data_IF_770210141862
#
_entry.id   IF_770210141862
#
_cell.length_a   1.000
_cell.length_b   1.000
_cell.length_c   1.000
_cell.angle_alpha   90.00
_cell.angle_beta   90.00
_cell.angle_gamma   90.00
#
_symmetry.space_group_name_H-M   'P 1'
#
loop_
_entity.id
_entity.type
_entity.pdbx_description
1 polymer ?
#
# COMPACT_ATOMS: atom_id res chain seq x y z
N UNK A 1 17.66 -0.92 -4.80
CA UNK A 1 16.79 -1.73 -4.09
C UNK A 1 16.57 -1.22 -2.13
N UNK A 2 16.14 -1.07 -1.45
CA UNK A 2 15.82 -0.93 -0.16
C UNK A 2 15.51 -2.41 0.35
N UNK A 3 16.25 -2.85 1.69
CA UNK A 3 15.41 -3.90 3.02
C UNK A 3 15.35 -3.08 4.02
N UNK A 4 14.27 -3.45 4.51
CA UNK A 4 13.55 -2.60 5.86
C UNK A 4 13.34 -3.60 6.80
N UNK A 5 13.42 -3.57 8.26
CA UNK A 5 13.73 -4.00 9.41
C UNK A 5 13.24 -3.70 10.59
N UNK A 6 12.09 -3.95 10.64
CA UNK A 6 11.31 -3.11 11.90
C UNK A 6 11.29 -3.90 12.94
N UNK A 7 11.83 -3.27 14.30
CA UNK A 7 12.34 -3.48 15.88
C UNK A 7 11.20 -3.36 17.10
N UNK A 8 10.49 -4.22 17.31
CA UNK A 8 9.52 -3.62 18.36
C UNK A 8 10.17 -3.54 19.42
N UNK A 9 10.01 -2.92 20.28
CA UNK A 9 10.50 -2.98 21.68
C UNK A 9 8.70 -3.32 22.41
N UNK A 10 8.71 -4.75 22.68
CA UNK A 10 7.22 -4.98 23.54
C UNK A 10 7.49 -4.50 24.83
N UNK A 11 8.13 -4.30 25.23
CA UNK A 11 8.32 -3.92 26.85
C UNK A 11 7.59 -2.38 27.02
N UNK A 12 7.77 -1.68 26.50
CA UNK A 12 7.50 -0.33 26.65
C UNK A 12 6.24 0.00 25.76
N UNK A 13 6.38 -0.75 24.82
CA UNK A 13 5.25 0.14 24.36
C UNK A 13 3.76 -0.63 25.20
N UNK A 14 3.03 0.33 25.65
CA UNK A 14 1.47 0.07 26.01
C UNK A 14 0.49 -0.56 25.19
N UNK A 15 -0.32 -1.22 25.87
CA UNK A 15 -1.03 -2.48 24.96
C UNK A 15 -1.75 -1.84 23.53
N UNK A 16 -2.70 -0.47 23.93
CA UNK A 16 -3.37 -0.03 22.61
C UNK A 16 -2.67 0.38 21.83
N UNK A 17 -0.97 1.18 21.93
CA UNK A 17 -0.24 1.65 21.39
C UNK A 17 0.44 0.31 20.18
N UNK A 18 0.18 -0.76 21.00
CA UNK A 18 1.34 -2.06 20.45
C UNK A 18 0.21 -2.55 19.61
N UNK A 19 -1.24 -2.29 19.59
CA UNK A 19 -2.29 -2.74 18.69
C UNK A 19 -2.14 -1.57 17.55
N UNK A 20 -1.94 -0.24 17.78
CA UNK A 20 -1.96 0.67 17.04
C UNK A 20 -0.60 0.15 15.86
N UNK A 21 0.34 0.16 16.34
CA UNK A 21 1.74 -0.59 15.63
C UNK A 21 1.45 -1.16 14.62
N UNK A 22 0.70 -2.88 15.45
CA UNK A 22 0.47 -3.71 14.93
C UNK A 22 -0.95 -3.76 13.49
N UNK A 23 -1.64 -3.04 13.49
CA UNK A 23 -2.76 -2.64 12.51
C UNK A 23 -1.96 -1.85 11.84
N UNK A 24 -1.00 -0.94 11.89
CA UNK A 24 -0.37 0.14 10.75
C UNK A 24 1.10 -0.85 9.76
N UNK A 25 0.89 -2.35 10.80
CA UNK A 25 2.30 -3.16 9.63
C UNK A 25 1.48 -3.93 9.10
N UNK A 26 0.18 -4.34 9.34
CA UNK A 26 -0.89 -5.07 8.32
C UNK A 26 -0.91 -3.95 7.40
N UNK A 27 -1.31 -2.91 7.67
CA UNK A 27 -1.99 -1.76 6.06
C UNK A 27 -0.62 -1.72 5.43
N UNK A 28 1.12 -1.56 6.13
CA UNK A 28 1.73 -1.32 5.06
C UNK A 28 2.40 -2.62 4.47
N UNK A 29 1.93 -3.67 5.18
CA UNK A 29 2.51 -4.85 4.06
C UNK A 29 0.99 -5.29 3.04
N UNK A 30 0.02 -4.83 3.56
CA UNK A 30 -1.43 -4.92 2.58
C UNK A 30 -0.98 -3.92 1.05
N UNK A 31 -0.90 -2.76 1.51
CA UNK A 31 -0.26 -1.84 0.59
C UNK A 31 1.16 -2.18 -0.50
N UNK A 32 2.24 -2.74 0.28
CA UNK A 32 3.19 -3.41 -0.45
C UNK A 32 2.95 -4.63 -1.51
N UNK A 33 1.76 -5.39 -1.32
CA UNK A 33 2.03 -6.90 -1.49
C UNK A 33 0.67 -6.15 -2.75
N UNK A 34 0.36 -5.29 -2.96
CA UNK A 34 -0.80 -4.74 -4.12
C UNK A 34 -0.28 -3.33 -4.62
N UNK A 35 0.77 -3.24 -3.98
CA UNK A 35 1.34 -1.40 -5.02
C UNK A 35 2.28 -1.63 -6.11
N UNK A 36 3.00 -3.23 -5.82
CA UNK A 36 3.99 -4.17 -6.65
C UNK A 36 2.56 -4.25 -8.00
N UNK A 37 3.56 -4.01 -9.59
CA UNK A 37 3.01 -4.76 -11.00
C UNK A 37 3.39 -5.76 -10.79
N UNK A 38 4.56 -6.41 -10.13
CA UNK A 38 5.54 -7.62 -10.54
C UNK A 38 5.11 -9.15 -10.24
N UNK A 39 5.07 -9.77 -11.03
CA UNK A 39 4.35 -10.68 -10.62
C UNK A 39 5.29 -11.71 -9.20
N UNK A 40 6.16 -11.18 -9.06
CA UNK A 40 7.14 -11.78 -8.22
C UNK A 40 7.66 -10.58 -7.48
N UNK A 41 6.92 -9.84 -6.36
CA UNK A 41 7.22 -8.75 -5.45
C UNK A 41 8.37 -9.65 -4.55
N UNK A 42 9.31 -8.77 -4.26
CA UNK A 42 10.60 -9.53 -3.43
C UNK A 42 10.19 -9.10 -2.39
N UNK A 43 10.43 -10.29 -1.17
CA UNK A 43 10.49 -9.90 0.08
C UNK A 43 11.43 -9.07 0.50
N UNK A 44 11.34 -7.51 1.20
CA UNK A 44 11.73 -6.67 1.81
C UNK A 44 11.93 -6.38 2.99
N UNK A 45 10.76 -7.24 3.60
CA UNK A 45 10.57 -6.70 4.89
C UNK A 45 10.99 -7.49 6.08
N UNK A 46 11.65 -7.10 7.08
CA UNK A 46 11.96 -7.93 8.08
C UNK A 46 11.44 -7.53 9.49
N UNK A 47 10.83 -8.49 10.75
CA UNK A 47 10.18 -8.24 11.66
C UNK A 47 10.66 -8.44 12.93
N UNK A 48 11.11 -8.20 13.51
CA UNK A 48 11.81 -8.34 15.07
C UNK A 48 11.05 -7.50 16.03
N UNK A 49 11.16 -8.12 17.23
CA UNK A 49 10.87 -7.67 18.49
C UNK A 49 11.60 -8.16 19.98
N UNK A 50 11.78 -7.04 20.32
CA UNK A 50 12.20 -7.35 21.97
C UNK A 50 11.32 -7.58 23.39
N UNK A 51 11.57 -8.52 24.05
CA UNK A 51 10.65 -8.83 24.99
C UNK A 51 11.65 -8.75 26.27
N UNK A 52 10.87 -9.37 27.34
CA UNK A 52 11.44 -9.56 28.96
C UNK A 52 11.07 -10.96 28.86
N UNK A 53 12.31 -12.25 28.67
CA UNK A 53 12.04 -13.42 28.94
C UNK A 53 11.92 -13.33 30.54
N UNK A 54 10.18 -14.06 30.86
CA UNK A 54 10.19 -14.33 32.35
C UNK A 54 10.93 -15.64 33.02
N UNK A 55 11.47 -15.97 32.42
CA UNK A 55 12.38 -17.43 33.14
C UNK A 55 13.80 -16.67 33.33
N UNK A 56 14.69 -16.13 32.33
CA UNK A 56 15.55 -15.79 32.59
C UNK A 56 15.94 -14.45 33.27
N UNK A 57 14.92 -13.52 33.22
CA UNK A 57 14.65 -12.36 33.58
C UNK A 57 15.56 -11.61 32.92
N UNK A 58 15.70 -11.70 31.52
CA UNK A 58 16.89 -10.61 31.20
C UNK A 58 16.29 -10.35 29.03
N UNK A 59 16.31 -9.64 28.81
CA UNK A 59 15.80 -8.88 27.38
C UNK A 59 16.65 -9.84 26.31
N UNK A 60 15.56 -10.25 25.88
CA UNK A 60 15.95 -11.20 24.35
C UNK A 60 15.39 -10.27 22.88
N UNK A 61 16.13 -10.55 22.39
CA UNK A 61 15.57 -10.06 20.99
C UNK A 61 14.83 -11.40 19.79
N UNK A 62 14.24 -11.71 19.04
CA UNK A 62 13.52 -12.75 18.34
C UNK A 62 13.12 -11.88 17.13
N UNK A 63 13.05 -12.85 15.74
CA UNK A 63 12.83 -12.62 14.67
C UNK A 63 11.42 -13.01 14.59
N UNK A 64 10.41 -12.14 14.15
CA UNK A 64 8.98 -13.32 13.83
C UNK A 64 8.64 -13.18 12.21
N UNK A 65 9.56 -12.50 11.42
CA UNK A 65 9.23 -12.37 9.99
C UNK A 65 10.83 -12.27 9.59
N UNK A 66 11.57 -12.95 8.97
CA UNK A 66 12.40 -13.01 8.06
C UNK A 66 12.33 -13.02 6.76
N UNK A 67 12.74 -11.78 6.05
CA UNK A 67 12.83 -11.98 4.72
C UNK A 67 13.37 -12.99 3.87
N UNK A 68 12.81 -13.63 2.74
CA UNK A 68 13.84 -14.63 2.35
C UNK A 68 14.46 -14.07 1.43
N UNK A 69 16.10 -14.77 0.89
CA UNK A 69 16.63 -14.22 0.02
C UNK A 69 16.43 -14.23 -1.25
N UNK A 70 15.38 -15.26 -1.58
CA UNK A 70 15.59 -15.36 -3.24
C UNK A 70 13.75 -15.73 -3.57
N UNK A 71 13.24 -15.31 -1.89
CA UNK A 71 11.57 -15.78 -2.34
C UNK A 71 10.91 -14.22 -2.76
N UNK A 72 9.50 -14.70 -2.69
CA UNK A 72 8.45 -13.77 -2.79
C UNK A 72 8.30 -13.26 -1.35
N UNK A 73 7.28 -11.86 -1.02
CA UNK A 73 6.90 -11.73 -0.38
C UNK A 73 5.45 -12.25 0.21
N UNK A 74 5.31 -13.17 1.11
CA UNK A 74 4.14 -13.54 1.56
C UNK A 74 3.34 -12.69 2.99
N UNK A 75 1.83 -11.95 1.82
CA UNK A 75 1.30 -11.60 2.57
C UNK A 75 1.05 -12.02 3.57
N UNK A 76 0.19 -13.39 3.88
CA UNK A 76 -0.19 -14.41 4.77
C UNK A 76 1.13 -14.91 6.14
N UNK A 77 1.78 -15.14 5.91
CA UNK A 77 3.03 -15.12 6.83
C UNK A 77 3.33 -13.74 7.77
N UNK A 78 3.61 -12.81 6.98
CA UNK A 78 3.68 -11.53 7.56
C UNK A 78 2.70 -11.31 8.19
N UNK A 79 1.45 -11.24 7.79
CA UNK A 79 0.15 -11.45 9.15
C UNK A 79 -0.24 -11.94 9.58
N UNK A 80 0.53 -13.22 9.62
CA UNK A 80 0.68 -14.14 10.66
C UNK A 80 1.36 -13.84 12.18
N UNK A 81 3.00 -13.24 11.51
CA UNK A 81 3.86 -13.28 12.09
C UNK A 81 3.67 -11.62 13.09
N UNK A 82 2.70 -10.86 12.09
CA UNK A 82 2.18 -9.63 13.09
C UNK A 82 1.37 -9.91 14.29
N UNK A 83 0.31 -10.50 13.97
CA UNK A 83 -0.67 -11.11 14.57
C UNK A 83 -0.27 -11.97 15.99
N UNK A 84 0.52 -12.68 15.88
CA UNK A 84 1.29 -13.54 16.90
C UNK A 84 2.02 -12.62 18.00
N UNK A 85 2.81 -11.38 17.59
CA UNK A 85 3.90 -10.86 18.61
C UNK A 85 2.91 -10.91 19.87
N UNK A 86 3.65 -11.07 20.96
CA UNK A 86 2.87 -11.02 22.40
C UNK A 86 3.10 -9.49 22.87
N UNK A 87 1.64 -9.73 23.61
CA UNK A 87 0.57 -8.85 23.60
C UNK A 87 1.27 -8.80 25.39
N UNK A 88 1.37 -9.46 26.10
CA UNK A 88 1.66 -9.53 27.78
C UNK A 88 2.82 -9.11 27.94
N UNK A 89 4.24 -8.57 27.20
CA UNK A 89 4.91 -8.55 27.17
C UNK A 89 5.45 -7.08 27.91
N UNK A 90 4.19 -5.79 27.85
CA UNK A 90 4.22 -5.00 28.59
C UNK A 90 4.98 -4.54 30.16
N UNK A 91 6.00 -3.17 30.12
CA UNK A 91 6.61 -3.35 31.58
C UNK A 91 6.09 -2.11 31.90
N UNK A 92 5.12 -2.02 32.82
CA UNK A 92 4.77 -0.22 33.21
C UNK A 92 5.58 0.47 33.74
N UNK A 93 6.45 0.06 34.53
CA UNK A 93 7.82 0.40 35.34
C UNK A 93 9.13 0.07 34.54
N UNK A 94 9.42 0.43 33.58
CA UNK A 94 10.63 0.01 32.67
C UNK A 94 11.54 1.07 33.62
N UNK A 95 12.00 1.06 34.59
CA UNK A 95 12.93 2.17 35.45
C UNK A 95 14.56 1.66 35.20
N UNK A 96 14.78 0.80 34.55
CA UNK A 96 15.96 0.12 34.38
C UNK A 96 16.66 1.68 32.86
N UNK A 97 17.25 2.68 33.18
CA UNK A 97 17.71 3.53 32.33
C UNK A 97 19.12 2.72 31.15
N UNK A 98 19.01 1.10 31.83
CA UNK A 98 20.36 0.64 31.09
C UNK A 98 19.24 -1.00 30.53
N UNK A 99 17.83 -0.31 29.85
CA UNK A 99 17.19 -1.58 28.97
C UNK A 99 18.08 -1.48 27.51
N UNK A 100 18.78 -2.84 27.14
CA UNK A 100 19.09 -2.94 26.04
C UNK A 100 18.41 -3.24 25.05
N UNK A 101 18.14 -2.56 23.90
CA UNK A 101 17.61 -2.90 22.59
C UNK A 101 18.01 -4.32 22.00
N UNK A 102 19.10 -4.98 22.44
CA UNK A 102 19.94 -5.63 21.44
C UNK A 102 19.90 -5.40 19.96
N UNK A 103 20.07 -4.47 19.79
CA UNK A 103 20.62 -4.12 18.58
C UNK A 103 21.47 -4.86 17.65
N UNK A 104 22.50 -4.84 18.64
CA UNK A 104 23.84 -5.46 18.09
C UNK A 104 23.64 -7.05 17.26
N UNK A 105 22.26 -7.69 17.93
CA UNK A 105 22.13 -8.78 17.51
C UNK A 105 21.46 -8.74 16.16
N UNK A 106 20.94 -8.00 15.96
CA UNK A 106 20.30 -7.65 14.27
C UNK A 106 21.22 -6.88 13.40
N UNK A 107 21.86 -5.93 14.31
CA UNK A 107 23.30 -5.38 13.50
C UNK A 107 24.05 -6.60 13.15
N UNK A 108 24.38 -7.91 13.33
CA UNK A 108 25.50 -8.96 13.31
C UNK A 108 25.38 -9.46 11.47
N UNK A 109 26.24 -9.79 11.03
CA UNK A 109 26.50 -10.42 10.26
C UNK A 109 25.43 -11.42 9.61
N UNK A 110 25.04 -12.25 11.03
CA UNK A 110 24.56 -13.78 11.21
C UNK A 110 22.54 -13.04 10.43
N UNK A 111 22.28 -11.98 10.77
CA UNK A 111 20.67 -11.64 10.82
C UNK A 111 20.40 -10.84 9.39
N UNK A 112 20.44 -9.49 10.02
CA UNK A 112 20.65 -8.38 8.96
C UNK A 112 20.88 -8.82 7.64
N UNK A 113 22.11 -8.98 7.11
CA UNK A 113 22.93 -9.10 6.24
C UNK A 113 23.20 -10.62 5.41
N UNK A 114 22.10 -11.39 6.06
CA UNK A 114 21.46 -13.18 5.64
C UNK A 114 21.06 -12.58 4.67
N UNK A 115 19.88 -11.70 4.61
CA UNK A 115 19.05 -11.17 4.64
C UNK A 115 19.30 -10.19 3.47
N UNK A 116 18.26 -10.71 1.59
CA UNK A 116 19.15 -10.58 0.92
C UNK A 116 20.68 -10.56 0.06
N UNK A 117 20.69 -11.18 -1.10
CA UNK A 117 21.56 -11.91 -1.48
C UNK A 117 22.74 -10.75 -2.40
N UNK A 118 21.93 -9.73 -3.41
CA UNK A 118 22.52 -8.37 -3.68
C UNK A 118 23.51 -7.64 -3.30
N UNK A 119 24.69 -7.29 -4.10
CA UNK A 119 25.53 -6.51 -2.77
C UNK A 119 25.16 -5.05 -2.71
N UNK A 120 24.25 -4.69 -3.67
CA UNK A 120 23.61 -3.05 -3.58
C UNK A 120 22.27 -2.73 -3.21
N UNK A 121 21.67 -3.82 -2.07
CA UNK A 121 20.89 -3.78 -0.82
C UNK A 121 21.53 -2.87 -0.05
N UNK A 122 20.76 -1.28 0.18
CA UNK A 122 20.88 -0.44 1.38
C UNK A 122 19.82 -0.70 2.26
N UNK A 123 19.94 -1.07 3.45
CA UNK A 123 19.40 -1.90 4.88
C UNK A 123 18.82 -0.62 5.49
N UNK A 124 17.69 -0.66 5.88
CA UNK A 124 17.18 0.28 6.76
C UNK A 124 16.63 -0.37 7.73
N UNK A 125 16.83 -0.04 9.11
CA UNK A 125 16.26 -0.69 10.38
C UNK A 125 15.61 0.19 11.53
N UNK A 126 14.24 0.22 11.58
CA UNK A 126 13.00 1.00 12.14
C UNK A 126 13.31 0.11 13.59
N UNK A 127 13.20 1.22 14.41
CA UNK A 127 13.27 1.12 16.01
C UNK A 127 11.71 1.72 16.41
N UNK A 128 11.07 1.26 16.54
CA UNK A 128 9.50 1.23 17.59
C UNK A 128 9.95 1.15 19.26
N UNK A 129 9.34 1.91 19.83
CA UNK A 129 10.11 1.89 21.17
C UNK A 129 9.24 3.44 21.86
N UNK A 130 8.80 3.24 23.20
CA UNK A 130 8.37 4.42 23.70
C UNK A 130 9.28 4.71 25.09
N UNK A 131 10.26 4.05 25.11
CA UNK A 131 11.50 4.27 26.19
C UNK A 131 12.69 3.89 25.24
N UNK A 132 13.79 5.05 25.79
CA UNK A 132 15.38 4.82 25.33
C UNK A 132 15.96 4.59 26.54
N UNK A 133 17.51 4.08 26.15
CA UNK A 133 18.28 4.54 27.45
C UNK A 133 18.86 5.21 27.53
N UNK A 134 19.28 5.73 28.85
CA UNK A 134 20.02 7.34 28.70
C UNK A 134 20.82 7.74 28.21
N UNK A 135 22.16 6.32 27.88
CA UNK A 135 23.31 6.25 27.50
C UNK A 135 23.36 4.90 26.48
N UNK A 136 23.63 5.50 25.29
CA UNK A 136 24.16 4.41 24.56
C UNK A 136 25.57 3.83 24.79
N UNK A 137 25.33 2.48 25.65
CA UNK A 137 26.54 1.89 25.50
C UNK A 137 27.74 1.70 24.34
N UNK A 138 28.80 1.39 24.96
CA UNK A 138 30.32 1.15 24.09
C UNK A 138 29.83 0.13 22.92
N UNK A 139 28.70 -0.90 23.39
CA UNK A 139 29.00 -2.09 22.74
C UNK A 139 27.62 -1.46 21.28
N UNK A 140 26.62 -1.08 22.00
CA UNK A 140 25.55 -0.35 20.72
C UNK A 140 26.42 0.82 19.57
N UNK A 141 27.11 1.54 20.54
CA UNK A 141 28.00 2.29 19.92
C UNK A 141 28.52 1.49 18.64
N UNK A 142 29.55 1.01 19.28
CA UNK A 142 30.30 0.58 18.16
C UNK A 142 29.62 -0.30 16.88
N UNK A 143 28.34 -1.29 17.59
CA UNK A 143 27.63 -1.63 16.47
C UNK A 143 26.39 -1.26 15.53
N UNK A 144 26.35 0.26 16.03
CA UNK A 144 25.95 1.60 15.25
C UNK A 144 27.41 1.66 13.89
N UNK A 145 28.33 1.82 14.40
CA UNK A 145 29.28 2.33 13.61
C UNK A 145 29.64 1.44 12.70
N UNK A 146 29.83 -0.32 12.84
CA UNK A 146 30.05 -0.87 12.01
C UNK A 146 29.01 -1.12 11.23
N UNK A 147 27.59 -0.50 11.69
CA UNK A 147 26.38 -0.18 10.87
C UNK A 147 26.36 0.43 9.78
N UNK A 148 27.00 1.88 9.81
CA UNK A 148 27.55 2.99 9.23
C UNK A 148 28.88 1.83 8.00
N UNK A 149 29.98 1.62 8.56
CA UNK A 149 30.46 1.42 7.51
C UNK A 149 30.00 0.46 6.37
N UNK A 150 29.07 -0.43 6.54
CA UNK A 150 28.14 -1.12 5.63
C UNK A 150 26.87 -0.48 4.67
N UNK A 151 26.86 0.72 5.45
CA UNK A 151 26.01 1.56 4.73
C UNK A 151 24.22 0.93 5.56
N UNK A 152 24.18 0.61 6.66
CA UNK A 152 23.14 0.35 7.22
C UNK A 152 22.41 2.06 7.71
N UNK A 153 21.59 2.12 7.64
CA UNK A 153 20.90 3.33 8.32
C UNK A 153 20.08 2.81 9.56
N UNK A 154 19.72 3.21 10.73
CA UNK A 154 18.89 3.15 11.70
C UNK A 154 18.33 4.23 11.82
N UNK A 155 17.03 4.45 12.18
CA UNK A 155 16.02 5.32 12.72
C UNK A 155 15.48 4.93 13.87
N UNK A 156 15.21 5.54 14.57
CA UNK A 156 14.76 5.36 15.84
C UNK A 156 13.36 6.33 16.26
N UNK A 157 12.26 6.41 15.96
CA UNK A 157 10.85 6.19 16.44
C UNK A 157 10.97 6.15 18.06
N UNK A 158 10.49 7.14 18.56
CA UNK A 158 10.29 7.11 20.41
C UNK A 158 8.71 8.06 20.21
N UNK A 159 7.82 6.88 21.02
CA UNK A 159 6.84 7.68 21.08
C UNK A 159 6.51 8.09 22.70
N UNK A 160 5.85 9.20 22.86
CA UNK A 160 5.96 10.23 23.51
C UNK A 160 4.85 9.15 24.63
N UNK A 161 5.11 8.72 25.80
CA UNK A 161 4.05 8.44 26.65
C UNK A 161 3.45 9.53 27.48
N UNK A 162 2.10 10.06 27.88
CA UNK A 162 1.56 11.26 28.42
C UNK A 162 1.66 10.79 30.10
N UNK A 163 2.80 10.48 30.52
CA UNK A 163 3.02 9.90 31.87
C UNK A 163 3.74 11.81 32.55
N UNK A 164 3.40 11.63 34.25
CA UNK A 164 3.86 13.10 34.60
C UNK A 164 5.39 13.45 35.08
N UNK A 165 6.47 12.82 34.09
CA UNK A 165 7.80 13.11 34.08
C UNK A 165 8.27 13.69 32.52
N UNK A 166 7.76 14.50 32.44
CA UNK A 166 8.40 15.25 31.06
C UNK A 166 9.95 15.80 31.06
N UNK A 167 10.18 15.96 32.12
CA UNK A 167 11.38 16.84 32.44
C UNK A 167 12.73 15.97 31.96
N UNK A 168 12.78 14.15 33.08
CA UNK A 168 13.60 13.34 32.97
C UNK A 168 13.53 12.77 31.27
N UNK A 169 12.49 12.53 30.77
CA UNK A 169 12.10 11.68 29.29
C UNK A 169 13.27 13.29 28.56
N UNK A 170 13.01 14.06 28.59
CA UNK A 170 13.52 15.22 27.56
C UNK A 170 14.80 15.16 27.66
N UNK A 171 15.34 14.99 28.63
CA UNK A 171 16.73 15.11 29.21
C UNK A 171 17.32 13.74 28.55
N UNK A 172 16.45 12.60 28.74
CA UNK A 172 17.00 11.24 28.12
C UNK A 172 17.16 10.97 27.12
N UNK A 173 16.36 11.92 25.93
CA UNK A 173 16.24 11.99 24.67
C UNK A 173 17.28 12.51 24.23
N UNK A 174 17.47 13.85 25.01
CA UNK A 174 18.83 15.32 24.44
C UNK A 174 19.93 14.36 24.77
N UNK A 175 20.50 13.07 25.61
CA UNK A 175 21.55 12.42 26.37
C UNK A 175 22.04 11.60 24.93
N UNK A 176 20.76 10.92 24.71
CA UNK A 176 20.36 9.58 23.38
C UNK A 176 21.20 10.48 22.24
N UNK A 177 20.41 11.75 21.97
CA UNK A 177 20.55 12.18 20.42
C UNK A 177 22.14 12.88 20.45
N UNK A 178 23.06 12.95 21.51
CA UNK A 178 24.39 13.53 21.87
C UNK A 178 24.93 12.58 21.49
N UNK A 179 24.67 11.36 21.96
CA UNK A 179 25.53 9.97 22.01
C UNK A 179 25.32 9.73 20.37
N UNK A 180 24.62 9.41 19.72
CA UNK A 180 24.51 9.32 18.29
C UNK A 180 24.88 10.32 17.24
N UNK A 181 25.25 11.82 17.98
CA UNK A 181 24.80 12.78 16.62
C UNK A 181 25.86 12.68 15.59
N UNK A 182 27.26 12.23 16.04
CA UNK A 182 28.59 11.34 15.23
C UNK A 182 27.94 10.68 14.29
N UNK A 183 27.02 10.11 14.47
CA UNK A 183 26.76 9.03 13.37
C UNK A 183 26.07 9.47 12.16
N UNK A 184 26.33 9.47 11.13
CA UNK A 184 25.63 10.25 9.55
C UNK A 184 24.28 8.81 9.70
N UNK A 185 24.76 8.00 10.02
CA UNK A 185 23.78 6.68 9.33
C UNK A 185 22.24 6.66 10.65
N UNK A 186 22.03 7.20 11.55
CA UNK A 186 21.43 7.24 12.90
C UNK A 186 20.73 8.77 12.86
N UNK A 187 19.26 8.40 12.61
CA UNK A 187 17.96 9.25 13.32
C UNK A 187 17.28 9.18 14.45
N UNK A 188 16.88 9.99 15.06
CA UNK A 188 16.20 9.95 16.02
C UNK A 188 14.86 10.65 15.66
N UNK A 189 13.43 10.07 15.51
CA UNK A 189 12.66 11.01 15.62
C UNK A 189 11.61 10.81 16.60
N UNK A 190 10.78 11.94 17.70
CA UNK A 190 9.87 11.80 18.59
C UNK A 190 8.31 12.44 18.15
N UNK A 191 7.60 11.28 18.44
CA UNK A 191 5.88 11.49 17.78
C UNK A 191 5.05 11.80 19.27
N UNK A 192 4.04 12.09 18.77
CA UNK A 192 3.35 11.67 20.19
C UNK A 192 2.27 10.47 19.64
N UNK A 193 1.88 9.34 19.93
CA UNK A 193 0.88 8.54 20.05
C UNK A 193 -0.40 8.51 19.20
N UNK A 194 -0.59 8.35 18.04
CA UNK A 194 -1.50 9.12 17.47
C UNK A 194 -1.18 8.34 16.35
N UNK A 195 -3.10 7.72 15.69
CA UNK A 195 -3.09 6.90 14.70
C UNK A 195 -2.78 7.31 12.89
N UNK A 196 -2.87 8.51 13.08
CA UNK A 196 -2.56 9.93 12.63
C UNK A 196 -1.14 9.59 12.19
N UNK A 197 -0.13 9.85 12.91
CA UNK A 197 0.92 9.64 12.60
C UNK A 197 1.61 8.63 12.60
N UNK A 198 0.98 7.83 12.76
CA UNK A 198 1.47 5.73 12.58
C UNK A 198 1.11 5.79 10.92
N UNK A 199 -0.25 6.03 10.08
CA UNK A 199 -0.52 6.34 9.27
C UNK A 199 0.14 7.39 8.18
N UNK A 200 1.13 8.60 8.54
CA UNK A 200 1.65 8.93 7.95
C UNK A 200 3.38 8.16 7.75
N UNK A 201 3.43 7.69 8.81
CA UNK A 201 4.88 6.74 8.57
C UNK A 201 4.60 5.57 7.86
N UNK A 202 3.41 5.01 7.95
CA UNK A 202 3.09 3.81 6.97
C UNK A 202 3.42 4.36 5.13
N UNK A 203 2.83 5.34 5.40
CA UNK A 203 3.11 6.30 3.85
C UNK A 203 4.60 6.47 3.77
N UNK A 204 5.78 6.87 4.50
CA UNK A 204 6.49 7.07 4.32
C UNK A 204 7.26 5.57 3.86
N UNK A 205 7.09 4.50 4.95
CA UNK A 205 7.94 3.44 4.88
C UNK A 205 7.65 2.55 3.64
N UNK A 206 6.61 2.73 3.00
CA UNK A 206 5.87 2.35 1.62
C UNK A 206 6.83 3.07 0.50
N UNK A 207 6.93 4.39 0.48
CA UNK A 207 8.08 5.30 -0.29
C UNK A 207 9.29 4.30 -0.34
N UNK A 208 9.94 4.22 0.87
CA UNK A 208 11.24 3.26 1.03
C UNK A 208 11.19 2.14 0.78
N UNK A 209 9.76 1.41 0.44
CA UNK A 209 10.18 -0.12 0.24
C UNK A 209 9.43 0.29 -1.92
N UNK A 210 9.10 1.26 -2.67
CA UNK A 210 9.35 1.32 -3.57
C UNK A 210 10.73 0.72 -4.66
N UNK A 211 10.87 0.46 -5.12
CA UNK A 211 11.84 0.30 -6.30
C UNK A 211 11.44 1.35 -7.19
N UNK A 212 12.72 2.57 -7.89
CA UNK A 212 12.47 3.57 -8.64
C UNK A 212 12.71 2.90 -9.77
N UNK A 213 12.14 1.82 -10.26
CA UNK A 213 11.77 0.88 -11.51
C UNK A 213 10.70 1.31 -11.89
N UNK A 214 9.85 1.15 -11.21
CA UNK A 214 8.50 1.37 -11.71
C UNK A 214 7.95 2.82 -12.63
N UNK A 215 8.33 2.79 -13.88
CA UNK A 215 7.93 3.83 -14.67
C UNK A 215 6.06 3.81 -14.64
N UNK A 216 5.60 5.06 -14.37
CA UNK A 216 4.26 5.75 -14.32
C UNK A 216 3.69 5.59 -15.84
N UNK A 217 2.60 4.67 -15.93
CA UNK A 217 1.93 4.87 -17.13
C UNK A 217 1.35 6.05 -17.82
N UNK A 218 2.11 6.15 -18.72
CA UNK A 218 2.32 7.89 -19.36
C UNK A 218 0.77 7.89 -20.48
N UNK A 219 0.51 9.02 -20.55
CA UNK A 219 -0.76 9.69 -21.04
C UNK A 219 -0.78 10.88 -21.61
N UNK A 220 -1.17 11.34 -22.66
CA UNK A 220 -1.58 12.16 -23.15
C UNK A 220 -2.97 12.91 -23.64
N UNK A 221 -3.83 13.86 -22.80
CA UNK A 221 -4.72 14.43 -23.14
C UNK A 221 -4.75 15.67 -24.83
N UNK A 222 -5.32 15.30 -25.58
CA UNK A 222 -5.46 16.14 -27.04
C UNK A 222 -6.40 16.64 -26.55
N UNK A 223 -6.46 17.70 -26.67
CA UNK A 223 -7.90 19.13 -27.41
C UNK A 223 -7.70 19.28 -28.40
N UNK A 224 -8.91 19.84 -29.38
CA UNK A 224 -9.14 19.74 -30.32
C UNK A 224 -8.61 21.59 -31.03
N UNK A 225 -8.55 21.90 -29.40
CA UNK A 225 -7.99 23.42 -29.97
C UNK A 225 -7.11 24.04 -28.85
N UNK A 226 -6.26 24.69 -29.16
CA UNK A 226 -5.17 25.53 -28.62
C UNK A 226 -5.36 25.82 -26.85
N UNK A 227 -4.77 25.09 -26.15
CA UNK A 227 -5.22 25.40 -24.42
C UNK A 227 -4.86 26.92 -24.06
N UNK A 228 -3.03 26.80 -24.27
CA UNK A 228 -2.23 28.07 -24.21
C UNK A 228 -1.37 28.20 -25.57
N UNK A 229 -1.00 28.93 -25.72
CA UNK A 229 -0.02 29.58 -27.17
C UNK A 229 -0.18 28.47 -28.31
N UNK A 230 0.47 27.46 -28.66
CA UNK A 230 0.48 26.84 -29.56
C UNK A 230 0.03 25.25 -29.05
N UNK A 231 0.10 25.17 -27.63
CA UNK A 231 -0.18 23.97 -26.93
C UNK A 231 -1.53 23.25 -26.89
N UNK A 232 -2.13 21.99 -27.30
CA UNK A 232 -3.15 21.59 -27.87
C UNK A 232 -2.49 20.08 -26.99
N UNK A 233 -1.83 19.75 -26.24
CA UNK A 233 -2.07 18.62 -25.46
C UNK A 233 -1.33 18.51 -24.30
N UNK A 234 -1.37 17.76 -22.86
CA UNK A 234 -1.19 17.53 -21.99
C UNK A 234 -0.72 16.18 -21.92
N UNK A 235 0.92 16.85 -21.25
CA UNK A 235 1.40 14.83 -21.14
C UNK A 235 1.38 14.52 -19.72
N UNK A 236 0.81 13.96 -18.87
CA UNK A 236 0.49 13.03 -17.76
C UNK A 236 1.17 11.86 -17.61
N UNK A 237 0.81 11.35 -16.29
CA UNK A 237 1.65 10.02 -15.37
C UNK A 237 -0.22 9.41 -15.08
N UNK A 238 -0.11 8.19 -15.24
CA UNK A 238 -1.29 7.68 -14.76
C UNK A 238 -1.18 6.70 -13.69
N UNK A 239 -1.46 6.77 -12.32
CA UNK A 239 -1.48 6.21 -11.34
C UNK A 239 -2.55 5.01 -10.99
N UNK A 240 -2.84 3.91 -10.25
CA UNK A 240 -4.13 3.18 -9.90
C UNK A 240 -4.25 4.29 -8.59
N UNK A 241 -5.60 4.61 -8.56
CA UNK A 241 -6.74 5.38 -7.63
C UNK A 241 -6.72 4.12 -6.02
N UNK A 242 -7.11 2.76 -6.26
CA UNK A 242 -7.30 1.98 -5.95
C UNK A 242 -6.96 0.46 -5.97
N UNK A 243 -6.11 -0.30 -5.30
CA UNK A 243 -5.95 -1.44 -5.17
C UNK A 243 -6.73 -2.29 -4.54
N UNK A 244 -6.88 -3.55 -5.63
CA UNK A 244 -7.65 -4.94 -4.47
C UNK A 244 -6.71 -5.52 -3.71
N UNK A 245 -6.82 -6.00 -2.29
CA UNK A 245 -6.28 -6.29 -0.57
C UNK A 245 -5.83 -7.94 -1.72
N UNK A 246 -7.55 -8.61 -2.70
CA UNK A 246 -6.98 -9.74 -2.66
C UNK A 246 -5.74 -10.46 -3.62
N UNK A 247 -5.49 -9.31 -4.19
CA UNK A 247 -4.30 -9.27 -5.07
C UNK A 247 -2.73 -9.43 -4.61
N UNK A 248 -3.00 -8.91 -3.53
CA UNK A 248 -1.74 -9.31 -2.27
C UNK A 248 -1.78 -11.07 -1.88
N UNK A 249 -2.71 -11.50 -2.05
CA UNK A 249 -2.42 -13.13 -2.21
C UNK A 249 -1.96 -13.85 -3.42
N UNK A 250 -1.00 -15.00 -2.81
CA UNK A 250 -1.14 -15.86 -4.04
C UNK A 250 -2.13 -16.73 -4.79
N UNK A 251 -2.68 -17.17 -5.89
CA UNK A 251 -3.63 -17.62 -6.10
C UNK A 251 -3.57 -18.93 -5.92
N UNK A 252 -4.70 -19.49 -5.85
CA UNK A 252 -5.15 -20.65 -4.99
C UNK A 252 -6.40 -21.69 -5.93
N UNK A 253 -5.84 -22.80 -6.53
CA UNK A 253 -7.06 -23.77 -7.07
C UNK A 253 -7.49 -24.32 -5.61
N UNK A 254 -8.58 -24.70 -6.12
CA UNK A 254 -9.83 -25.18 -5.05
C UNK A 254 -10.89 -26.30 -5.70
N UNK A 255 -11.70 -27.30 -5.58
CA UNK A 255 -12.64 -27.84 -5.40
C UNK A 255 -14.14 -27.30 -5.87
N UNK A 256 -14.71 -27.52 -6.90
CA UNK A 256 -15.84 -26.35 -6.99
C UNK A 256 -16.60 -27.26 -5.90
N UNK A 257 -16.91 -28.64 -5.71
CA UNK A 257 -17.80 -29.51 -4.98
C UNK A 257 -17.88 -29.11 -3.49
N UNK A 258 -16.18 -28.63 -2.69
CA UNK A 258 -16.41 -28.55 -1.45
C UNK A 258 -15.80 -27.13 -0.94
N UNK A 259 -14.86 -26.19 -2.16
CA UNK A 259 -14.20 -24.65 -1.54
C UNK A 259 -12.84 -25.40 -0.88
N UNK A 260 -12.51 -26.63 -1.23
CA UNK A 260 -11.00 -26.95 -0.92
C UNK A 260 -9.63 -27.21 -1.39
N UNK A 261 -8.74 -26.35 -0.60
CA UNK A 261 -7.92 -26.20 -1.71
C UNK A 261 -7.19 -27.61 -1.92
N UNK A 262 -6.52 -27.45 -3.52
CA UNK A 262 -5.85 -28.64 -4.23
C UNK A 262 -4.57 -28.19 -3.80
N UNK A 263 -3.68 -29.34 -3.36
CA UNK A 263 -2.42 -28.41 -2.90
C UNK A 263 -1.64 -29.27 -4.43
N UNK A 264 -0.82 -27.88 -4.76
CA UNK A 264 0.28 -28.32 -5.55
C UNK A 264 0.93 -29.88 -5.85
N UNK A 265 1.06 -30.51 -4.59
CA UNK A 265 2.13 -31.30 -4.22
C UNK A 265 1.55 -32.74 -4.90
N UNK A 266 0.56 -32.67 -5.08
CA UNK A 266 -0.42 -34.24 -6.20
C UNK A 266 -0.45 -33.74 -7.52
N UNK A 267 0.47 -33.17 -8.44
CA UNK A 267 0.68 -33.65 -9.39
C UNK A 267 1.09 -34.81 -10.05
N UNK A 268 0.57 -36.38 -9.85
CA UNK A 268 0.67 -37.06 -9.96
C UNK A 268 0.15 -36.97 -11.75
N UNK A 269 1.74 -36.53 -12.82
CA UNK A 269 1.36 -36.66 -14.10
C UNK A 269 0.40 -37.42 -14.97
N UNK A 270 -0.41 -38.70 -14.17
CA UNK A 270 -1.21 -39.49 -14.86
C UNK A 270 -2.29 -39.27 -14.42
N UNK A 271 -3.22 -38.53 -12.96
CA UNK A 271 -4.49 -38.93 -12.51
C UNK A 271 -5.09 -37.34 -11.97
N UNK A 272 -4.89 -36.46 -12.94
CA UNK A 272 -5.61 -35.07 -12.76
C UNK A 272 -5.57 -34.82 -10.60
N UNK A 273 -6.47 -33.96 -11.06
CA UNK A 273 -6.94 -33.10 -9.52
C UNK A 273 -7.85 -34.29 -8.84
N UNK A 274 -7.95 -34.33 -7.88
CA UNK A 274 -8.64 -34.78 -6.47
C UNK A 274 -9.35 -34.56 -5.20
N UNK A 275 -10.87 -34.16 -5.34
CA UNK A 275 -11.13 -33.89 -4.29
C UNK A 275 -10.67 -33.82 -2.89
N UNK A 276 -9.94 -33.22 -1.75
CA UNK A 276 -9.75 -33.49 -0.76
C UNK A 276 -10.30 -34.30 0.17
N UNK A 277 -11.98 -33.91 0.03
CA UNK A 277 -12.84 -34.36 0.80
C UNK A 277 -13.62 -35.54 0.32
N UNK A 278 -13.73 -36.28 -0.83
CA UNK A 278 -14.68 -37.28 -1.36
C UNK A 278 -13.66 -38.24 -1.98
N UNK A 279 -11.76 -37.81 -2.43
CA UNK A 279 -11.14 -38.59 -3.00
C UNK A 279 -11.82 -38.72 -4.18
N UNK A 280 -12.83 -38.15 -5.13
CA UNK A 280 -13.12 -38.08 -6.12
C UNK A 280 -12.02 -37.45 -6.98
N UNK A 281 -11.62 -37.95 -8.73
CA UNK A 281 -10.93 -37.27 -9.39
C UNK A 281 -11.76 -36.01 -9.85
N UNK A 282 -10.87 -34.89 -10.46
CA UNK A 282 -11.75 -33.43 -10.71
C UNK A 282 -11.49 -33.55 -11.91
N UNK A 283 -12.51 -33.41 -12.73
CA UNK A 283 -11.90 -32.59 -14.44
C UNK A 283 -11.89 -30.84 -13.92
N UNK A 284 -11.46 -30.66 -15.11
CA UNK A 284 -10.65 -29.36 -15.28
C UNK A 284 -11.90 -28.14 -15.16
N UNK A 285 -13.35 -28.39 -14.96
CA UNK A 285 -14.51 -27.64 -14.78
C UNK A 285 -15.34 -27.84 -13.65
N UNK A 286 -14.07 -28.51 -12.65
CA UNK A 286 -14.81 -28.67 -11.29
C UNK A 286 -13.42 -28.34 -10.71
N UNK A 287 -12.43 -27.32 -11.25
CA UNK A 287 -11.36 -26.82 -10.54
C UNK A 287 -11.57 -25.61 -10.58
N UNK A 288 -11.46 -24.25 -9.49
CA UNK A 288 -11.64 -23.51 -9.59
C UNK A 288 -10.26 -22.69 -9.32
N UNK A 289 -9.66 -21.93 -10.26
CA UNK A 289 -8.20 -21.47 -10.11
C UNK A 289 -8.54 -20.10 -9.63
N UNK A 290 -9.67 -19.23 -9.70
CA UNK A 290 -9.98 -18.22 -8.95
C UNK A 290 -9.89 -17.94 -7.94
N UNK A 291 -9.18 -18.41 -7.09
CA UNK A 291 -9.47 -18.58 -5.18
C UNK A 291 -7.88 -17.70 -4.79
N UNK A 292 -8.14 -17.36 -3.49
CA UNK A 292 -7.03 -17.18 -2.32
C UNK A 292 -7.58 -17.40 -1.43
N UNK A 293 -6.49 -18.10 -0.52
CA UNK A 293 -6.91 -18.56 0.95
C UNK A 293 -6.42 -17.32 1.47
N UNK A 294 -7.20 -17.00 2.68
CA UNK A 294 -7.13 -15.97 3.78
C UNK A 294 -7.45 -16.46 5.00
N UNK A 295 -6.31 -17.00 6.00
CA UNK A 295 -6.73 -17.71 6.87
C UNK A 295 -7.27 -19.12 6.77
N UNK A 296 -8.52 -19.35 7.62
CA UNK A 296 -9.15 -20.72 7.23
C UNK A 296 -10.04 -20.35 6.14
N UNK A 297 -10.77 -19.21 5.82
CA UNK A 297 -11.12 -19.19 4.36
C UNK A 297 -10.55 -19.23 3.47
N UNK A 298 -11.51 -19.44 2.40
CA UNK A 298 -11.33 -19.59 0.88
C UNK A 298 -12.28 -19.04 0.00
N UNK A 299 -11.68 -17.80 -0.76
CA UNK A 299 -12.36 -16.56 -1.11
C UNK A 299 -12.04 -16.60 -2.87
N UNK A 300 -13.40 -16.39 -3.37
CA UNK A 300 -13.42 -17.06 -4.84
C UNK A 300 -13.44 -15.01 -4.76
N UNK A 301 -13.03 -14.92 -6.54
CA UNK A 301 -13.04 -13.42 -6.65
C UNK A 301 -13.06 -13.20 -8.81
N UNK A 302 -13.51 -12.43 -9.20
CA UNK A 302 -13.10 -13.05 -10.74
C UNK A 302 -11.74 -12.35 -11.11
N UNK A 303 -10.76 -12.83 -11.42
CA UNK A 303 -9.31 -12.33 -11.81
C UNK A 303 -9.27 -11.27 -12.81
N UNK A 304 -8.57 -10.19 -12.30
CA UNK A 304 -8.55 -9.21 -13.04
C UNK A 304 -7.81 -9.31 -13.93
N UNK A 305 -8.12 -8.67 -15.23
CA UNK A 305 -7.44 -9.18 -16.39
C UNK A 305 -5.97 -8.50 -16.50
N UNK A 306 -5.85 -7.85 -15.18
CA UNK A 306 -4.39 -6.87 -15.75
C UNK A 306 -3.46 -7.82 -14.68
N UNK A 307 -3.50 -8.63 -13.85
CA UNK A 307 -2.76 -9.77 -13.04
C UNK A 307 -1.74 -10.67 -14.29
N UNK A 308 -2.62 -11.21 -15.05
CA UNK A 308 -1.97 -11.65 -16.16
C UNK A 308 -1.04 -11.53 -17.39
N UNK A 309 -0.86 -10.40 -17.50
CA UNK A 309 -0.08 -9.59 -18.75
C UNK A 309 0.07 -8.29 -18.26
N UNK A 310 1.47 -8.09 -17.81
CA UNK A 310 2.37 -6.99 -17.43
C UNK A 310 2.69 -6.41 -19.37
N UNK A 311 1.71 -5.95 -19.77
CA UNK A 311 2.53 -5.19 -20.59
C UNK A 311 2.98 -3.70 -20.27
N UNK A 312 4.54 -3.84 -20.49
CA UNK A 312 5.10 -2.53 -20.12
C UNK A 312 5.17 -1.90 -21.45
N UNK A 313 4.04 -1.24 -21.83
CA UNK A 313 3.51 -0.18 -22.56
C UNK A 313 4.51 0.84 -22.58
N UNK A 314 5.44 0.86 -23.63
CA UNK A 314 6.77 1.92 -23.69
C UNK A 314 6.17 3.04 -24.66
N UNK A 315 5.14 2.78 -25.53
CA UNK A 315 4.20 4.53 -26.14
C UNK A 315 2.71 4.88 -24.98
N UNK A 316 2.63 5.87 -25.09
CA UNK A 316 1.80 6.65 -24.02
C UNK A 316 0.61 6.63 -24.48
N UNK A 317 -0.99 6.57 -23.75
CA UNK A 317 -1.98 6.26 -24.17
C UNK A 317 -2.86 7.58 -24.70
N UNK A 318 -3.08 8.19 -25.44
CA UNK A 318 -3.76 9.27 -26.35
C UNK A 318 -5.25 8.75 -25.52
N UNK A 319 -5.72 10.35 -25.31
CA UNK A 319 -6.66 10.45 -24.86
C UNK A 319 -7.46 11.50 -25.70
N UNK A 320 -8.83 11.98 -26.71
CA UNK A 320 -8.99 12.58 -27.18
C UNK A 320 -10.09 13.08 -26.55
N UNK A 321 -10.08 14.69 -25.88
CA UNK A 321 -10.74 15.22 -25.19
C UNK A 321 -12.09 15.68 -26.65
N UNK A 322 -13.24 15.10 -25.62
CA UNK A 322 -14.41 15.20 -26.79
C UNK A 322 -15.40 16.53 -25.88
N UNK A 323 -16.10 16.80 -25.18
CA UNK A 323 -16.53 17.51 -24.65
C UNK A 323 -16.62 17.75 -23.07
N UNK A 324 -17.25 18.67 -22.29
CA UNK A 324 -17.18 18.64 -20.85
C UNK A 324 -18.92 18.65 -21.16
N UNK A 325 -19.15 18.29 -19.60
CA UNK A 325 -19.99 17.56 -18.76
C UNK A 325 -20.35 18.40 -17.48
N UNK A 326 -21.26 18.60 -16.95
CA UNK A 326 -21.53 18.93 -15.31
C UNK A 326 -21.53 17.31 -14.27
N UNK A 327 -20.61 17.78 -13.57
CA UNK A 327 -20.48 16.46 -12.62
C UNK A 327 -21.63 16.00 -11.98
N UNK A 328 -22.90 16.92 -11.69
CA UNK A 328 -24.01 16.73 -11.22
C UNK A 328 -24.94 16.02 -11.69
N UNK A 329 -24.52 15.75 -13.47
CA UNK A 329 -25.63 15.15 -14.02
C UNK A 329 -24.83 13.64 -14.47
N UNK A 330 -23.84 13.74 -14.01
CA UNK A 330 -23.34 11.98 -14.00
C UNK A 330 -24.26 10.98 -13.49
N UNK A 331 -24.15 10.03 -13.72
CA UNK A 331 -24.65 9.17 -12.90
C UNK A 331 -23.63 7.91 -12.65
N UNK A 332 -23.04 7.63 -11.30
CA UNK A 332 -22.37 6.56 -10.98
C UNK A 332 -22.94 5.44 -11.55
N UNK A 333 -23.88 5.00 -11.65
CA UNK A 333 -24.42 4.07 -12.41
C UNK A 333 -23.31 3.56 -14.11
N UNK A 334 -23.12 4.71 -14.43
CA UNK A 334 -22.36 4.64 -15.94
C UNK A 334 -20.92 4.91 -16.15
N UNK A 335 -20.27 4.66 -14.48
CA UNK A 335 -19.03 4.54 -14.17
C UNK A 335 -18.52 2.88 -14.20
N UNK A 336 -17.33 2.63 -14.35
CA UNK A 336 -16.97 1.46 -14.69
C UNK A 336 -15.59 0.73 -14.39
N UNK A 337 -15.21 -0.09 -14.09
CA UNK A 337 -13.81 -0.44 -13.56
C UNK A 337 -13.15 0.40 -12.29
N UNK A 338 -11.39 0.62 -12.89
CA UNK A 338 -10.79 1.04 -11.51
C UNK A 338 -10.40 2.68 -12.16
N UNK A 339 -10.17 3.17 -10.97
CA UNK A 339 -9.82 4.57 -10.92
C UNK A 339 -8.77 5.01 -10.81
N UNK A 340 -8.13 6.10 -11.52
CA UNK A 340 -6.65 6.44 -12.12
C UNK A 340 -6.55 7.91 -11.36
N UNK A 341 -5.58 8.10 -10.80
CA UNK A 341 -4.98 9.23 -10.53
C UNK A 341 -4.06 9.87 -11.50
N UNK A 342 -4.10 11.30 -12.27
CA UNK A 342 -3.50 11.80 -13.11
C UNK A 342 -2.89 12.96 -12.72
N UNK A 343 -1.59 13.16 -12.95
CA UNK A 343 -0.64 13.88 -12.35
C UNK A 343 0.35 14.24 -13.58
N UNK A 344 0.31 15.52 -13.52
CA UNK A 344 1.05 15.94 -14.59
C UNK A 344 2.69 15.42 -15.06
N UNK A 345 3.10 15.11 -16.20
CA UNK A 345 4.73 14.90 -16.00
C UNK A 345 5.50 15.27 -15.59
N UNK A 346 6.41 15.13 -14.75
CA UNK A 346 7.91 15.66 -14.43
C UNK A 346 9.10 15.51 -14.60
N UNK A 347 9.67 16.19 -14.91
CA UNK A 347 11.36 15.18 -15.16
C UNK A 347 11.74 14.87 -14.11
N UNK A 348 12.14 13.95 -13.49
CA UNK A 348 12.66 13.29 -13.14
C UNK A 348 14.31 12.71 -13.24
N UNK A 349 14.24 11.69 -14.43
CA UNK A 349 14.97 11.18 -14.86
C UNK A 349 16.15 11.37 -16.04
N UNK A 350 16.00 12.95 -16.46
CA UNK A 350 16.89 13.00 -17.98
C UNK A 350 17.48 14.36 -17.78
N UNK A 351 18.96 14.20 -17.72
CA UNK A 351 19.26 15.59 -18.29
C UNK A 351 18.78 16.15 -19.06
N UNK A 352 18.08 17.24 -19.23
CA UNK A 352 17.24 17.63 -19.81
C UNK A 352 18.02 18.70 -20.16
N UNK A 353 18.17 19.11 -21.84
CA UNK A 353 18.48 20.60 -22.56
C UNK A 353 17.46 21.73 -21.67
N UNK A 354 17.96 22.87 -21.84
CA UNK A 354 17.43 23.95 -21.30
C UNK A 354 16.08 24.02 -21.72
N UNK A 355 15.64 23.82 -22.66
CA UNK A 355 14.45 23.87 -23.54
C UNK A 355 13.62 23.48 -23.21
N UNK A 356 13.84 21.96 -22.74
CA UNK A 356 12.77 20.95 -22.18
C UNK A 356 12.24 21.18 -21.10
N UNK A 357 12.85 21.83 -20.10
CA UNK A 357 12.57 21.91 -18.72
C UNK A 357 11.22 23.21 -18.83
N UNK A 358 11.49 24.05 -19.59
CA UNK A 358 10.76 25.48 -20.00
C UNK A 358 9.19 24.44 -20.43
N UNK A 359 8.74 23.76 -21.24
CA UNK A 359 8.20 22.97 -21.73
C UNK A 359 7.40 22.11 -21.19
N UNK A 360 8.34 21.81 -19.94
CA UNK A 360 7.52 20.80 -18.67
C UNK A 360 6.89 21.41 -17.46
N UNK A 361 7.49 22.76 -17.15
CA UNK A 361 6.84 23.74 -16.43
C UNK A 361 6.02 24.07 -16.69
N UNK A 362 5.42 24.21 -18.02
CA UNK A 362 4.30 25.04 -18.68
C UNK A 362 3.59 23.95 -18.70
N UNK A 363 3.34 22.84 -19.05
CA UNK A 363 2.55 21.12 -18.76
C UNK A 363 1.81 21.53 -17.43
N UNK A 364 2.66 21.81 -16.58
CA UNK A 364 2.47 21.20 -15.13
C UNK A 364 1.34 22.87 -14.94
N UNK A 365 1.81 24.03 -15.29
CA UNK A 365 0.78 24.87 -14.94
C UNK A 365 -0.37 25.16 -15.79
N UNK A 366 -0.28 24.42 -17.03
CA UNK A 366 -1.42 24.13 -17.86
C UNK A 366 -2.29 22.97 -17.56
N UNK A 367 -1.99 21.91 -16.87
CA UNK A 367 -2.86 20.98 -15.80
C UNK A 367 -3.20 21.30 -14.77
N UNK A 368 -2.11 22.42 -14.24
CA UNK A 368 -3.21 22.85 -12.60
C UNK A 368 -3.94 23.63 -12.98
N UNK A 369 -3.96 25.04 -14.42
CA UNK A 369 -4.67 25.69 -14.63
C UNK A 369 -6.26 25.21 -15.15
N UNK A 370 -5.78 24.10 -15.93
CA UNK A 370 -7.15 23.41 -15.82
C UNK A 370 -8.04 22.46 -14.98
N UNK A 371 -7.57 21.77 -14.45
CA UNK A 371 -7.99 21.47 -13.06
C UNK A 371 -8.77 23.16 -12.28
N UNK A 372 -8.20 24.05 -12.05
CA UNK A 372 -8.63 24.77 -11.23
C UNK A 372 -9.91 25.14 -12.01
N UNK A 373 -9.52 25.19 -13.29
CA UNK A 373 -10.86 25.83 -13.88
C UNK A 373 -12.02 25.06 -14.37
N UNK A 374 -11.65 23.81 -14.03
CA UNK A 374 -13.20 22.79 -14.47
C UNK A 374 -13.75 22.50 -12.81
N UNK A 375 -12.49 22.67 -11.54
CA UNK A 375 -13.21 22.56 -10.57
C UNK A 375 -13.85 23.29 -9.71
N UNK A 376 -13.83 24.74 -10.49
CA UNK A 376 -14.62 26.01 -10.42
C UNK A 376 -15.85 26.21 -11.55
N UNK A 377 -16.14 25.75 -12.07
CA UNK A 377 -17.22 25.40 -12.87
C UNK A 377 -17.71 23.65 -12.92
N UNK A 378 -17.69 23.23 -11.63
CA UNK A 378 -18.37 21.85 -11.51
C UNK A 378 -18.21 20.90 -12.37
N UNK A 379 -16.80 21.00 -13.42
CA UNK A 379 -17.21 20.35 -14.79
C UNK A 379 -16.00 18.99 -14.80
N UNK A 380 -16.42 17.82 -15.55
CA UNK A 380 -15.28 16.97 -16.20
C UNK A 380 -15.03 17.19 -17.65
N UNK A 381 -14.15 16.71 -17.98
CA UNK A 381 -13.88 16.36 -19.53
C UNK A 381 -13.82 14.99 -20.15
N UNK A 382 -14.95 14.42 -20.86
CA UNK A 382 -15.04 13.52 -21.67
C UNK A 382 -14.19 12.87 -22.07
N UNK A 383 -13.55 11.86 -22.62
CA UNK A 383 -12.34 11.36 -23.55
C UNK A 383 -12.89 10.41 -24.47
N UNK A 384 -12.05 10.22 -24.64
CA UNK A 384 -12.07 8.81 -26.05
C UNK A 384 -10.65 8.24 -26.02
N UNK A 385 -10.66 7.01 -25.81
CA UNK A 385 -9.39 6.50 -26.37
C UNK A 385 -9.69 5.14 -27.05
N UNK A 386 -8.64 4.57 -27.78
CA UNK A 386 -8.64 3.50 -28.73
C UNK A 386 -8.20 2.49 -27.66
N UNK A 387 -7.34 2.44 -26.59
CA UNK A 387 -7.12 1.78 -25.58
C UNK A 387 -7.66 1.47 -24.68
N UNK A 388 -8.11 -0.17 -24.17
CA UNK A 388 -8.89 -0.03 -22.74
C UNK A 388 -7.72 -0.03 -21.46
N UNK A 389 -7.81 0.75 -20.53
CA UNK A 389 -6.67 0.74 -19.89
C UNK A 389 -6.75 -0.74 -18.75
N UNK A 390 -7.91 -1.00 -18.45
CA UNK A 390 -7.67 -2.22 -17.85
C UNK A 390 -7.20 -3.24 -18.29
N UNK A 391 -7.50 -3.26 -19.83
CA UNK A 391 -6.98 -4.68 -20.28
C UNK A 391 -5.40 -4.54 -21.19
N UNK A 392 -5.21 -2.95 -21.27
CA UNK A 392 -3.83 -2.08 -21.63
C UNK A 392 -3.64 -2.77 -23.36
N UNK A 393 -5.19 -2.88 -23.87
CA UNK A 393 -5.24 -3.47 -25.39
C UNK A 393 -5.85 -2.26 -26.21
N UNK A 394 -5.09 -2.30 -27.24
CA UNK A 394 -6.07 -1.52 -28.43
C UNK A 394 -7.33 -2.30 -28.54
N UNK A 395 -8.19 -1.80 -28.57
CA UNK A 395 -10.22 -2.49 -29.16
C UNK A 395 -10.27 -1.69 -30.09
N UNK A 396 -10.88 -1.64 -31.01
CA UNK A 396 -11.91 -1.93 -32.29
C UNK A 396 -12.63 -0.72 -32.56
N UNK A 397 -13.28 -0.54 -30.78
CA UNK A 397 -13.88 0.82 -30.29
C UNK A 397 -13.87 1.42 -29.40
N UNK A 398 -13.80 2.68 -29.39
CA UNK A 398 -13.66 3.88 -28.85
C UNK A 398 -13.77 3.07 -26.90
N UNK A 399 -13.23 3.48 -26.48
CA UNK A 399 -13.67 3.45 -24.62
C UNK A 399 -13.22 5.22 -24.49
N UNK A 400 -15.05 4.41 -23.59
CA UNK A 400 -14.83 7.01 -23.16
C UNK A 400 -14.47 6.36 -21.70
N UNK A 401 -13.78 7.54 -21.26
CA UNK A 401 -13.35 8.22 -20.11
C UNK A 401 -13.79 9.31 -19.12
N UNK A 402 -13.96 9.60 -18.18
CA UNK A 402 -14.39 11.17 -17.59
C UNK A 402 -13.02 11.39 -17.38
N UNK A 403 -12.49 12.95 -16.94
CA UNK A 403 -11.22 13.20 -16.32
C UNK A 403 -12.22 14.12 -14.97
N UNK A 404 -12.12 14.05 -13.91
CA UNK A 404 -12.80 14.98 -13.13
C UNK A 404 -11.49 15.61 -12.43
N UNK A 405 -11.79 16.76 -11.96
CA UNK A 405 -10.80 17.72 -11.09
C UNK A 405 -10.89 17.63 -9.92
N UNK A 406 -9.95 17.92 -9.24
CA UNK A 406 -9.64 17.84 -7.60
C UNK A 406 -9.33 19.01 -6.83
N UNK A 407 -9.95 19.45 -5.39
CA UNK A 407 -9.51 20.77 -4.98
C UNK A 407 -8.32 21.18 -5.46
N UNK A 408 -7.04 20.50 -5.05
CA UNK A 408 -5.60 21.06 -5.11
C UNK A 408 -4.50 19.57 -5.38
N UNK A 409 -5.11 19.08 -6.16
CA UNK A 409 -4.19 17.49 -6.45
C UNK A 409 -4.35 17.06 -7.40
N UNK A 410 -4.14 15.97 -7.87
CA UNK A 410 -4.49 15.34 -8.93
C UNK A 410 -5.67 15.15 -9.69
N UNK A 411 -5.76 14.67 -10.88
CA UNK A 411 -7.02 14.49 -11.51
C UNK A 411 -7.55 13.42 -11.17
N UNK A 412 -9.07 12.86 -11.56
CA UNK A 412 -9.10 11.39 -11.26
C UNK A 412 -9.98 11.28 -12.74
N UNK A 413 -9.20 10.09 -13.68
CA UNK A 413 -9.69 9.36 -14.82
C UNK A 413 -10.52 8.13 -14.61
N UNK A 414 -11.54 8.19 -14.85
CA UNK A 414 -12.94 6.66 -14.53
C UNK A 414 -12.92 6.70 -16.09
N UNK A 415 -13.28 5.45 -16.45
CA UNK A 415 -14.11 4.79 -17.30
C UNK A 415 -15.90 5.19 -17.25
N UNK A 416 -15.96 4.92 -18.52
CA UNK A 416 -17.31 5.57 -18.74
C UNK A 416 -17.73 3.83 -19.81
N UNK A 417 -19.22 3.85 -18.95
CA UNK A 417 -20.04 2.46 -20.31
C UNK A 417 -20.17 3.42 -21.23
N UNK A 418 -19.94 2.93 -22.56
CA UNK A 418 -20.60 3.09 -23.92
C UNK A 418 -22.39 3.21 -23.83
N UNK A 419 -23.05 3.23 -24.87
CA UNK A 419 -24.30 3.36 -24.68
C UNK A 419 -24.55 2.07 -24.96
N UNK A 420 -24.46 1.30 -25.62
CA UNK A 420 -23.94 -0.55 -25.76
C UNK A 420 -23.79 -1.13 -24.56
N UNK A 421 -23.29 -0.38 -23.52
CA UNK A 421 -22.92 -0.93 -22.36
C UNK A 421 -23.92 -0.60 -21.04
N UNK A 422 -24.63 0.03 -21.34
CA UNK A 422 -25.70 0.97 -19.86
C UNK A 422 -26.62 -0.13 -20.49
N UNK A 423 -26.96 -1.08 -19.28
CA UNK A 423 -28.43 -1.72 -19.17
C UNK A 423 -29.44 -0.96 -18.64
N UNK A 424 -30.36 -1.23 -19.39
CA UNK A 424 -31.69 -0.50 -19.42
C UNK A 424 -32.23 -0.68 -18.09
N UNK A 425 -32.89 0.24 -17.35
CA UNK A 425 -33.45 0.41 -16.05
C UNK A 425 -35.06 -0.84 -16.45
N UNK A 426 -34.84 -1.46 -15.72
CA UNK A 426 -36.12 -2.64 -15.49
C UNK A 426 -37.35 -1.56 -15.75
N UNK A 427 -38.65 -1.59 -16.62
CA UNK A 427 -39.98 -1.38 -16.17
C UNK A 427 -40.38 -1.65 -14.75
N UNK A 428 -40.28 -0.34 -14.53
CA UNK A 428 -40.45 0.08 -12.89
C UNK A 428 -42.39 0.52 -12.65
N UNK A 429 -43.38 0.43 -13.82
CA UNK A 429 -44.20 -0.01 -14.09
C UNK A 429 -45.19 -1.33 -13.83
N UNK A 430 -43.67 -2.33 -13.99
CA UNK A 430 -44.44 -3.75 -13.62
C UNK A 430 -43.73 -3.95 -12.26
N UNK A 431 -43.13 -3.13 -11.59
CA UNK A 431 -42.60 -3.27 -9.73
C UNK A 431 -44.13 -3.20 -8.89
N UNK A 432 -44.89 -3.71 -8.37
CA UNK A 432 -45.70 -3.22 -7.38
C UNK A 432 -44.88 -1.88 -6.76
N UNK A 433 -45.93 -1.48 -7.48
CA UNK A 433 -45.92 0.19 -6.65
C UNK A 433 -46.96 0.54 -5.48
N UNK A 434 -46.20 -0.20 -4.26
CA UNK A 434 -47.28 -0.39 -3.03
C UNK A 434 -46.44 0.96 -2.53
N UNK A 435 -47.75 1.67 -2.29
CA UNK A 435 -48.30 3.23 -1.86
C UNK A 435 -47.73 3.03 -0.05
N UNK A 436 -46.29 3.88 -0.34
CA UNK A 436 -45.95 3.47 1.72
C UNK A 436 -46.93 4.32 2.12
N UNK A 437 -47.01 3.97 3.50
CA UNK A 437 -48.22 4.58 4.76
C UNK A 437 -46.72 5.16 4.94
N UNK A 438 -47.60 7.00 5.96
CA UNK A 438 -46.65 7.51 6.76
C UNK A 438 -46.33 7.07 7.82
N UNK A 439 -46.65 6.13 8.71
CA UNK A 439 -45.87 5.08 9.71
C UNK A 439 -44.92 4.52 8.92
N UNK A 440 -45.03 3.89 8.02
CA UNK A 440 -43.89 2.84 7.41
C UNK A 440 -42.39 4.13 7.32
N UNK A 441 -42.79 5.46 6.48
CA UNK A 441 -42.03 6.22 6.36
C UNK A 441 -41.27 6.94 7.56
N UNK A 442 -42.39 7.14 8.81
CA UNK A 442 -42.11 7.58 10.22
C UNK A 442 -41.01 6.37 10.90
N UNK A 443 -41.41 5.20 10.47
CA UNK A 443 -40.40 4.00 11.16
C UNK A 443 -39.08 4.10 10.79
N UNK A 444 -39.12 3.93 9.81
CA UNK A 444 -37.84 4.32 8.57
C UNK A 444 -37.09 4.94 8.77
N UNK A 445 -37.31 6.43 9.09
CA UNK A 445 -36.60 7.55 9.30
C UNK A 445 -36.07 7.37 10.47
N UNK A 446 -37.09 7.09 11.59
CA UNK A 446 -36.51 6.52 13.35
C UNK A 446 -35.18 5.85 13.01
N UNK A 447 -35.36 4.17 12.04
CA UNK A 447 -34.77 3.38 12.57
C UNK A 447 -33.08 4.04 11.44
N UNK A 448 -33.34 5.00 10.38
CA UNK A 448 -32.12 5.65 9.90
C UNK A 448 -31.17 6.47 11.06
N UNK A 449 -32.10 7.09 11.81
CA UNK A 449 -32.00 8.10 12.91
C UNK A 449 -30.62 7.59 13.64
N UNK A 450 -30.90 6.43 13.71
CA UNK A 450 -29.96 5.27 14.87
C UNK A 450 -28.88 4.97 14.15
N UNK A 451 -28.66 5.16 12.92
CA UNK A 451 -27.48 4.72 11.91
C UNK A 451 -26.69 5.85 12.40
N UNK A 452 -25.15 5.69 13.18
CA UNK A 452 -24.58 6.66 13.19
C UNK A 452 -23.99 7.29 11.65
N UNK A 453 -24.43 8.09 11.28
CA UNK A 453 -23.50 9.24 10.51
C UNK A 453 -21.72 9.24 10.87
N UNK A 454 -20.95 8.42 10.08
CA UNK A 454 -19.56 8.66 10.44
C UNK A 454 -18.64 9.78 9.45
#
# INVERSE_FOLDING_TARGET
MVLVCFVIDLRSLPPQLLRDVKQSLLELANFYAISSESESLRDKIGLCYVFRNRISSSDELKIAYSPSPRGNFDLRDFHHAVNHLPTDSFLPEIDDPGADLKLSNILSDQVLYSWGVDKDIVRKVIVLSSCFPQYVDSHLQKSLMDAADKCVSVEFLLFEQKSGHLTDTLQNVSNFLRSISDLDNCSLQTYLPNVRVLHGLVKQWIEDLKDDMEKPLQARFLFKTNLVGSMNQISCNLYVSVNKIVDGFSPCQTCRCHGMLLEDGIRNKIHGYSCPVTGHGLETCNVIESSVKVGEKTLLFLPSFQSSMKFQRIASIDFHVIERINLGSLSEGSIMGDSYFVIPSACHEVEAASDDIDQLELNAQVFQGLCSALHSLDQGLVCSSNCNIETMREVAFHCYYILQPSDNGPMLLRRLAGSEEVSRVPDLNRCILSSITKEIRDSIQASLSKVNTS
#
